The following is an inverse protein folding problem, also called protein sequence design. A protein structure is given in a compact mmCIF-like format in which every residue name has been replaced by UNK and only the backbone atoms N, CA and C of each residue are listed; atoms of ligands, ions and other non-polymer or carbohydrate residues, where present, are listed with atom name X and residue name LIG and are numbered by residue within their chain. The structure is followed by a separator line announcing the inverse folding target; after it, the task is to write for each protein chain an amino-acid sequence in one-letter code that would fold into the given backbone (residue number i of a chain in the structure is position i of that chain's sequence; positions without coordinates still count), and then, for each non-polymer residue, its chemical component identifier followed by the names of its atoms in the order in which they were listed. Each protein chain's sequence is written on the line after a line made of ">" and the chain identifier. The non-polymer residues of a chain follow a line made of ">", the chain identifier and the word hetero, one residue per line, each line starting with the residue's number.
data_IF_250253703423
#
_entry.id   IF_250253703423
#
_cell.length_a   1.000
_cell.length_b   1.000
_cell.length_c   1.000
_cell.angle_alpha   90.00
_cell.angle_beta   90.00
_cell.angle_gamma   90.00
#
_symmetry.space_group_name_H-M   'P 1'
#
loop_
_entity.id
_entity.type
_entity.pdbx_description
1 polymer ?
#
# COMPACT_ATOMS: atom_id res chain seq x y z
N UNK A 1 -13.36 -1.23 6.23
CA UNK A 1 -13.51 -0.58 7.68
C UNK A 1 -14.42 -0.06 9.01
N UNK A 2 -14.91 0.38 8.05
CA UNK A 2 -16.23 0.87 8.91
C UNK A 2 -17.27 0.07 9.39
N UNK A 3 -17.80 -1.09 8.79
CA UNK A 3 -18.81 -2.38 9.39
C UNK A 3 -17.84 -2.97 10.73
N UNK A 4 -16.26 -3.10 11.32
CA UNK A 4 -15.89 -3.41 12.24
C UNK A 4 -16.09 -2.19 12.69
N UNK A 5 -15.81 -1.20 12.96
CA UNK A 5 -16.11 0.25 13.65
C UNK A 5 -17.64 0.30 13.96
N UNK A 6 -18.19 -0.41 13.38
CA UNK A 6 -19.57 -0.82 14.27
C UNK A 6 -20.07 -1.69 15.03
N UNK A 7 -19.37 -3.15 14.00
CA UNK A 7 -19.62 -3.99 14.64
C UNK A 7 -18.96 -4.60 16.50
N UNK A 8 -17.80 -3.67 16.25
CA UNK A 8 -17.37 -4.26 17.67
C UNK A 8 -16.73 -2.40 18.13
N UNK A 9 -17.62 -2.34 19.24
CA UNK A 9 -17.29 -0.70 20.15
C UNK A 9 -16.35 -0.57 20.49
N UNK A 10 -15.65 -1.72 21.00
CA UNK A 10 -14.23 -2.14 22.17
C UNK A 10 -13.41 -2.11 21.56
N UNK A 11 -13.39 -2.55 20.37
CA UNK A 11 -12.42 -3.07 19.35
C UNK A 11 -11.65 -1.70 18.97
N UNK A 12 -10.26 -2.15 18.89
CA UNK A 12 -9.52 -1.34 17.87
C UNK A 12 -9.29 -1.56 16.36
N UNK A 13 -9.00 -0.93 15.54
CA UNK A 13 -8.87 -0.54 14.09
C UNK A 13 -7.64 -0.28 13.46
N UNK A 14 -7.25 -0.92 12.40
CA UNK A 14 -5.26 -0.29 12.38
C UNK A 14 -5.27 -0.31 10.66
N UNK A 15 -4.86 1.06 10.21
CA UNK A 15 -4.94 1.07 9.11
C UNK A 15 -3.24 1.24 8.74
N UNK A 16 -2.83 0.87 7.53
CA UNK A 16 -0.75 1.36 7.42
C UNK A 16 -1.13 1.40 6.11
N UNK A 17 -0.19 2.45 6.02
CA UNK A 17 0.37 2.87 4.54
C UNK A 17 1.51 3.08 4.71
N UNK A 18 2.79 3.24 3.68
CA UNK A 18 4.15 2.90 3.35
C UNK A 18 4.89 4.25 3.92
N UNK A 19 3.98 5.54 3.62
CA UNK A 19 4.25 6.66 3.90
C UNK A 19 3.71 7.82 4.69
N UNK A 20 3.79 8.87 5.65
CA UNK A 20 3.20 9.60 6.32
C UNK A 20 2.48 10.34 5.18
N UNK A 21 2.16 11.35 4.28
CA UNK A 21 1.88 11.80 3.37
C UNK A 21 0.12 10.72 3.32
N UNK A 22 0.91 9.45 2.84
CA UNK A 22 -0.78 8.87 2.53
C UNK A 22 -1.32 8.29 3.65
N UNK A 23 -1.15 8.23 4.85
CA UNK A 23 -1.66 8.25 6.27
C UNK A 23 -2.14 9.23 6.70
N UNK A 24 -2.02 10.58 6.42
CA UNK A 24 -2.58 12.09 6.65
C UNK A 24 -3.97 11.83 5.67
N UNK A 25 -3.66 11.79 4.45
CA UNK A 25 -4.38 11.69 3.28
C UNK A 25 -6.01 10.61 3.56
N UNK A 26 -5.75 9.23 4.02
CA UNK A 26 -6.52 8.50 4.25
C UNK A 26 -7.28 8.90 5.77
N UNK A 27 -6.95 9.41 6.61
CA UNK A 27 -7.50 10.08 7.91
C UNK A 27 -8.97 11.35 7.05
N UNK A 28 -8.29 12.54 6.36
CA UNK A 28 -9.32 12.89 5.80
C UNK A 28 -10.30 12.76 5.19
N UNK A 29 -9.95 11.25 4.18
CA UNK A 29 -10.78 10.65 3.79
C UNK A 29 -12.08 10.10 4.59
N UNK A 30 -11.38 9.33 5.54
CA UNK A 30 -12.35 8.28 6.49
C UNK A 30 -13.19 9.62 7.21
N UNK A 31 -12.84 10.87 7.45
CA UNK A 31 -13.35 11.39 7.89
C UNK A 31 -15.03 12.06 7.20
N UNK A 32 -14.37 12.62 6.11
CA UNK A 32 -14.97 13.09 5.30
C UNK A 32 -16.24 12.65 4.04
N UNK A 33 -15.58 11.26 4.20
CA UNK A 33 -16.87 10.06 3.40
C UNK A 33 -17.13 9.05 4.41
N UNK A 34 -16.90 8.55 5.03
CA UNK A 34 -17.65 7.73 6.47
C UNK A 34 -18.23 8.14 7.65
N UNK A 35 -17.72 9.65 7.47
CA UNK A 35 -18.42 10.54 8.92
C UNK A 35 -18.24 9.69 10.34
N UNK A 36 -16.68 9.42 10.49
CA UNK A 36 -16.70 8.79 11.74
C UNK A 36 -16.04 9.83 12.59
N UNK A 37 -16.12 10.18 13.75
CA UNK A 37 -15.64 11.53 14.46
C UNK A 37 -14.20 10.79 14.72
N UNK A 38 -13.61 12.32 14.51
CA UNK A 38 -12.05 12.84 14.89
C UNK A 38 -11.52 12.57 16.08
N UNK A 39 -12.23 12.67 17.35
CA UNK A 39 -11.97 12.02 18.44
C UNK A 39 -11.96 10.64 18.87
N UNK A 40 -12.31 9.67 17.62
CA UNK A 40 -12.03 8.30 17.69
C UNK A 40 -11.24 8.08 16.89
N UNK A 41 -10.19 8.71 16.01
CA UNK A 41 -9.19 8.87 15.38
C UNK A 41 -7.71 9.13 15.95
N UNK A 42 -6.73 8.77 15.70
CA UNK A 42 -5.94 9.02 15.72
C UNK A 42 -4.55 8.09 14.41
N UNK A 43 -3.49 9.64 14.59
CA UNK A 43 -2.06 9.32 13.82
C UNK A 43 -1.01 9.10 14.80
N UNK A 44 -0.14 7.84 14.63
CA UNK A 44 0.70 7.44 15.23
C UNK A 44 1.82 7.61 14.52
N UNK A 45 2.77 8.41 14.87
CA UNK A 45 4.14 8.82 14.03
C UNK A 45 5.27 8.47 14.93
N UNK A 46 6.15 7.78 14.51
CA UNK A 46 7.74 7.50 15.21
C UNK A 46 7.91 8.41 16.58
N UNK A 47 7.70 9.76 16.19
CA UNK A 47 8.10 11.14 16.89
C UNK A 47 7.32 11.17 18.13
N UNK A 48 6.15 10.27 18.55
CA UNK A 48 5.37 10.08 19.59
C UNK A 48 5.84 9.59 20.72
N UNK A 49 6.38 10.17 22.02
CA UNK A 49 6.98 9.33 23.00
C UNK A 49 6.31 7.82 23.51
N UNK A 50 6.87 6.60 23.87
CA UNK A 50 6.19 5.45 23.69
C UNK A 50 5.25 4.87 24.96
N UNK A 51 4.89 6.08 26.13
CA UNK A 51 4.49 6.71 26.84
C UNK A 51 2.85 7.07 26.47
N UNK A 52 3.34 8.05 25.71
CA UNK A 52 1.95 8.84 25.25
C UNK A 52 0.88 8.06 24.33
N UNK A 53 1.83 7.02 23.47
CA UNK A 53 1.27 6.28 22.24
C UNK A 53 0.46 5.16 23.39
N UNK A 54 0.83 5.09 24.27
CA UNK A 54 0.03 4.17 24.92
C UNK A 54 -1.59 4.53 25.54
N UNK A 55 -1.44 6.13 26.04
CA UNK A 55 -2.94 6.99 26.22
C UNK A 55 -3.66 6.83 25.01
N UNK A 56 -3.01 7.27 23.73
CA UNK A 56 -3.50 7.05 22.45
C UNK A 56 -4.51 6.09 22.21
N UNK A 57 -3.68 4.86 22.42
CA UNK A 57 -4.16 3.52 22.12
C UNK A 57 -5.36 3.19 22.78
N UNK A 58 -5.42 3.71 23.90
CA UNK A 58 -6.39 3.23 25.34
C UNK A 58 -7.91 3.90 24.89
N UNK A 59 -7.05 5.31 24.31
CA UNK A 59 -8.52 6.19 24.11
C UNK A 59 -9.02 6.39 22.66
N UNK A 60 -8.27 5.82 21.70
CA UNK A 60 -8.97 5.88 20.34
C UNK A 60 -9.23 4.43 19.88
N UNK A 61 -9.85 4.42 18.39
CA UNK A 61 -10.53 3.36 18.07
C UNK A 61 -9.76 3.14 16.92
N UNK A 62 -10.03 4.27 15.89
CA UNK A 62 -8.98 4.05 14.51
C UNK A 62 -7.48 4.46 14.33
N UNK A 63 -6.65 3.99 14.22
CA UNK A 63 -5.19 4.33 14.21
C UNK A 63 -4.84 4.20 13.04
N UNK A 64 -4.27 5.77 12.20
CA UNK A 64 -3.43 5.56 11.17
C UNK A 64 -1.98 5.23 10.80
N UNK A 65 -1.11 4.49 10.72
CA UNK A 65 0.41 4.44 11.18
C UNK A 65 0.99 4.01 9.87
N UNK A 66 2.34 4.23 10.08
CA UNK A 66 3.00 3.29 9.23
C UNK A 66 3.94 2.28 9.94
N UNK A 67 4.01 0.73 8.84
CA UNK A 67 3.93 -0.94 9.87
C UNK A 67 5.21 -0.87 10.80
N UNK A 68 6.41 0.07 10.52
CA UNK A 68 7.51 0.61 11.52
C UNK A 68 6.95 0.77 12.93
N UNK A 69 6.04 1.76 12.89
CA UNK A 69 5.50 1.82 14.12
C UNK A 69 4.74 0.94 14.74
N UNK A 70 3.81 0.15 13.50
CA UNK A 70 3.13 -0.88 14.21
C UNK A 70 4.10 -2.03 14.94
N UNK A 71 4.81 -2.02 14.10
CA UNK A 71 6.12 -3.16 14.76
C UNK A 71 6.72 -2.99 15.96
N UNK A 72 7.12 -1.33 16.44
CA UNK A 72 7.99 -1.35 17.77
C UNK A 72 6.93 -1.08 18.90
N UNK A 73 5.36 -0.76 18.35
CA UNK A 73 4.26 -0.46 19.38
C UNK A 73 3.88 -2.07 19.87
N UNK A 74 3.85 -2.74 18.89
CA UNK A 74 3.57 -4.49 19.24
C UNK A 74 5.00 -5.17 20.27
N UNK A 75 6.26 -5.34 19.66
CA UNK A 75 6.94 -5.36 20.22
C UNK A 75 7.38 -4.98 21.37
N UNK A 76 6.95 -3.31 21.80
CA UNK A 76 6.89 -2.96 23.62
C UNK A 76 5.61 -3.19 24.12
N UNK A 77 4.95 -4.55 23.57
CA UNK A 77 3.27 -4.25 24.35
C UNK A 77 2.84 -3.10 24.73
N UNK A 78 2.93 -1.94 23.89
CA UNK A 78 2.47 -0.95 23.71
C UNK A 78 0.77 -0.39 23.10
N UNK A 79 0.90 -1.58 22.17
CA UNK A 79 -0.30 -1.68 21.42
C UNK A 79 -1.23 -2.46 21.78
N UNK A 80 -2.45 -2.72 22.35
CA UNK A 80 -3.44 -4.07 22.88
C UNK A 80 -3.67 -5.18 22.02
N UNK A 81 -3.21 -5.83 21.44
CA UNK A 81 -3.14 -6.80 20.33
C UNK A 81 -4.32 -7.57 20.10
N UNK A 82 -4.89 -7.83 21.25
CA UNK A 82 -5.78 -8.58 21.35
C UNK A 82 -7.26 -8.30 21.30
N UNK A 83 -6.98 -6.34 21.12
CA UNK A 83 -8.24 -6.03 21.11
C UNK A 83 -8.61 -5.09 19.61
N UNK A 84 -7.05 -5.20 18.18
CA UNK A 84 -7.40 -5.24 17.18
C UNK A 84 -8.19 -6.35 16.28
N UNK A 85 -9.37 -5.84 15.19
CA UNK A 85 -9.81 -6.80 14.81
C UNK A 85 -10.21 -6.56 13.51
N UNK A 86 -9.60 -5.27 13.09
CA UNK A 86 -9.12 -5.66 11.49
C UNK A 86 -7.96 -4.62 11.43
N UNK A 87 -7.18 -5.24 10.04
CA UNK A 87 -5.88 -4.31 9.85
C UNK A 87 -6.13 -3.83 8.22
N UNK A 88 -6.13 -2.84 7.68
CA UNK A 88 -6.21 -2.22 6.44
C UNK A 88 -4.58 -2.25 6.12
N UNK A 89 -4.42 -2.74 5.07
CA UNK A 89 -2.75 -2.43 4.17
C UNK A 89 -2.58 -2.30 3.25
N UNK A 90 -2.35 -0.68 3.00
CA UNK A 90 -1.85 -0.01 1.83
C UNK A 90 -0.82 -0.25 0.67
N UNK A 91 -1.04 -0.62 0.11
CA UNK A 91 0.12 -0.69 -1.09
C UNK A 91 0.51 -2.39 -0.54
N UNK A 92 -0.28 -3.56 -0.53
CA UNK A 92 -0.36 -4.77 -0.19
C UNK A 92 1.29 -5.50 -0.83
N UNK A 93 1.11 -4.95 -1.74
CA UNK A 93 2.43 -5.54 -3.02
C UNK A 93 3.83 -5.34 -2.13
N UNK A 94 4.15 -4.82 -1.58
CA UNK A 94 5.30 -4.37 -0.42
C UNK A 94 5.39 -5.28 0.79
N UNK A 95 4.42 -6.41 0.69
CA UNK A 95 4.42 -7.42 1.97
C UNK A 95 5.23 -9.06 1.43
N UNK A 96 6.98 -8.29 1.06
CA UNK A 96 7.35 -9.36 0.97
C UNK A 96 8.01 -9.93 1.66
N UNK A 97 9.38 -10.73 1.51
CA UNK A 97 10.68 -10.78 2.62
C UNK A 97 10.36 -10.72 3.78
N UNK A 98 10.85 -9.83 4.95
CA UNK A 98 11.33 -9.22 5.91
C UNK A 98 10.88 -8.21 6.14
N UNK A 99 9.73 -7.33 5.29
CA UNK A 99 8.93 -5.69 5.33
C UNK A 99 8.50 -6.00 7.08
N UNK A 100 8.44 -4.52 6.82
CA UNK A 100 7.32 -4.45 8.38
C UNK A 100 5.53 -4.73 8.49
N UNK A 101 5.26 -5.35 7.26
CA UNK A 101 3.79 -5.33 6.92
C UNK A 101 3.55 -6.95 7.54
N UNK A 102 5.25 -7.74 6.89
CA UNK A 102 4.92 -9.51 7.47
C UNK A 102 5.32 -9.64 8.67
N UNK A 103 6.05 -8.83 9.34
CA UNK A 103 6.42 -8.63 10.99
C UNK A 103 5.42 -8.45 11.79
N UNK A 104 4.38 -7.16 11.43
CA UNK A 104 3.25 -7.19 11.82
C UNK A 104 1.93 -7.86 12.09
N UNK A 105 1.95 -8.35 10.89
CA UNK A 105 0.93 -9.90 11.10
C UNK A 105 1.44 -11.09 11.77
N UNK A 106 2.91 -11.71 11.39
CA UNK A 106 3.26 -12.33 12.60
C UNK A 106 3.63 -12.08 14.52
N UNK A 107 3.69 -11.00 14.29
CA UNK A 107 3.21 -10.69 15.82
C UNK A 107 2.14 -10.89 16.17
N UNK A 108 1.15 -10.17 15.41
CA UNK A 108 0.07 -9.56 15.99
C UNK A 108 -0.79 -11.25 15.46
N UNK A 109 -0.33 -12.86 14.54
CA UNK A 109 -0.70 -13.77 14.62
C UNK A 109 -0.52 -14.54 16.02
N UNK A 110 0.84 -14.26 16.64
CA UNK A 110 1.24 -14.72 17.87
C UNK A 110 0.83 -14.90 19.03
N UNK A 111 -0.12 -13.55 19.00
CA UNK A 111 -1.15 -13.02 20.09
C UNK A 111 -2.50 -13.02 19.82
N UNK A 112 -2.97 -13.38 18.45
CA UNK A 112 -4.12 -13.66 18.59
C UNK A 112 -4.61 -13.56 17.08
N UNK A 113 -5.51 -14.48 16.37
CA UNK A 113 -5.96 -15.20 15.24
C UNK A 113 -7.76 -14.47 15.22
N UNK A 114 -7.56 -13.76 15.89
CA UNK A 114 -9.48 -13.21 16.11
C UNK A 114 -9.59 -11.73 15.35
N UNK A 115 -8.89 -11.59 14.12
CA UNK A 115 -8.53 -10.46 13.50
C UNK A 115 -9.04 -10.22 11.98
N UNK A 116 -9.37 -9.44 10.97
CA UNK A 116 -8.97 -9.57 9.53
C UNK A 116 -8.62 -9.02 9.00
N UNK A 117 -8.08 -8.96 7.72
CA UNK A 117 -6.80 -8.34 6.88
C UNK A 117 -7.69 -7.94 5.92
N UNK A 118 -7.76 -6.34 5.24
CA UNK A 118 -8.35 -6.31 4.37
C UNK A 118 -6.62 -5.86 3.53
N UNK A 119 -6.62 -6.00 2.70
CA UNK A 119 -5.06 -5.58 1.70
C UNK A 119 -5.36 -5.17 0.42
N UNK A 120 -5.22 -3.56 0.39
CA UNK A 120 -5.39 -2.82 -0.83
C UNK A 120 -4.27 -3.03 -1.97
N UNK A 121 -4.13 -3.25 -2.75
CA UNK A 121 -3.06 -3.19 -4.09
C UNK A 121 -3.37 -2.95 -5.26
N UNK A 122 -3.00 -2.14 -6.42
CA UNK A 122 -3.09 -1.59 -7.71
C UNK A 122 -2.43 -3.09 -8.51
N UNK A 123 -1.64 -3.71 -7.66
CA UNK A 123 -0.80 -4.80 -8.32
C UNK A 123 -0.33 -5.50 -7.50
N UNK A 124 -0.47 -6.99 -7.46
CA UNK A 124 0.10 -7.27 -5.99
C UNK A 124 1.18 -8.48 -6.10
N UNK A 125 1.84 -8.08 -7.68
CA UNK A 125 3.20 -8.71 -7.58
C UNK A 125 3.60 -8.56 -9.17
N UNK A 126 4.98 -8.74 -9.44
CA UNK A 126 4.89 -8.35 -10.78
C UNK A 126 5.34 -10.15 -11.78
N UNK A 127 5.52 -11.27 -10.58
CA UNK A 127 5.12 -12.55 -10.88
C UNK A 127 4.53 -13.14 -10.34
N UNK A 128 3.97 -14.69 -10.66
CA UNK A 128 3.06 -15.60 -9.60
C UNK A 128 3.68 -15.82 -8.37
N UNK A 129 5.57 -15.83 -8.43
CA UNK A 129 5.78 -16.27 -6.87
C UNK A 129 5.51 -14.94 -6.04
N UNK A 130 5.95 -13.59 -6.53
CA UNK A 130 5.77 -12.68 -5.72
C UNK A 130 4.13 -12.45 -5.32
N UNK A 131 3.19 -12.62 -5.92
CA UNK A 131 1.81 -12.84 -5.68
C UNK A 131 1.39 -13.68 -4.85
N UNK A 132 2.15 -15.12 -5.06
CA UNK A 132 1.74 -16.09 -4.06
C UNK A 132 2.72 -15.58 -2.42
N UNK A 133 3.75 -14.78 -2.31
CA UNK A 133 4.38 -14.48 -1.14
C UNK A 133 3.21 -13.78 -0.52
N UNK A 134 2.93 -12.48 -0.84
CA UNK A 134 2.18 -11.25 0.00
C UNK A 134 1.16 -12.55 0.06
N UNK A 135 0.04 -12.96 -0.68
CA UNK A 135 -1.01 -14.34 -0.04
C UNK A 135 -0.50 -14.69 0.94
N UNK A 136 0.31 -15.49 1.41
CA UNK A 136 1.08 -16.45 2.38
C UNK A 136 1.38 -15.14 3.46
N UNK A 137 2.07 -14.25 3.14
CA UNK A 137 2.51 -13.34 4.15
C UNK A 137 1.40 -12.57 4.94
N UNK A 138 0.51 -12.33 4.18
CA UNK A 138 -0.75 -11.48 4.77
C UNK A 138 -1.98 -12.76 4.97
N UNK A 139 -1.84 -13.53 5.34
CA UNK A 139 -2.59 -14.21 5.36
C UNK A 139 -4.01 -14.59 4.45
N UNK A 140 -4.06 -14.30 3.24
CA UNK A 140 -5.37 -13.68 2.31
C UNK A 140 -5.57 -15.53 1.76
N UNK A 141 -7.41 -14.98 2.27
CA UNK A 141 -7.96 -16.32 1.63
C UNK A 141 -9.36 -16.42 1.04
N UNK A 142 -8.90 -14.67 0.45
CA UNK A 142 -10.11 -14.30 -0.50
C UNK A 142 -9.01 -12.64 -1.28
N UNK A 143 -9.44 -13.26 -2.56
CA UNK A 143 -8.44 -12.19 -3.37
C UNK A 143 -9.83 -11.94 -4.48
N UNK A 144 -10.18 -10.27 -4.57
CA UNK A 144 -10.92 -9.34 -5.39
C UNK A 144 -10.20 -8.94 -6.19
N UNK A 145 -10.60 -9.25 -7.77
CA UNK A 145 -9.68 -8.29 -8.94
C UNK A 145 -10.82 -7.60 -9.67
N UNK A 146 -10.78 -6.52 -9.72
CA UNK A 146 -11.51 -5.48 -10.56
C UNK A 146 -10.51 -5.05 -11.67
N UNK A 147 -10.92 -5.08 -12.93
CA UNK A 147 -10.46 -4.14 -14.08
C UNK A 147 -11.20 -3.19 -14.41
N UNK A 148 -10.39 -2.35 -15.39
CA UNK A 148 -11.40 -1.26 -16.00
C UNK A 148 -12.37 -1.58 -17.09
N UNK A 149 -12.48 -2.96 -17.32
CA UNK A 149 -13.36 -3.86 -18.49
C UNK A 149 -14.90 -4.17 -17.39
N UNK A 150 -14.31 -4.06 -15.85
CA UNK A 150 -15.43 -4.54 -15.36
C UNK A 150 -16.91 -4.07 -15.15
N UNK A 151 -17.93 -4.83 -14.87
CA UNK A 151 -19.38 -4.06 -15.26
C UNK A 151 -19.55 -2.80 -14.51
N UNK A 152 -18.92 -3.20 -13.27
CA UNK A 152 -19.45 -2.07 -12.21
C UNK A 152 -18.43 -0.81 -12.29
N UNK A 153 -17.10 -1.15 -12.90
CA UNK A 153 -16.19 0.09 -13.16
C UNK A 153 -16.50 0.87 -14.55
N UNK A 154 -16.92 0.21 -15.91
CA UNK A 154 -17.27 0.74 -16.92
C UNK A 154 -18.16 1.54 -17.08
N UNK A 155 -19.27 1.63 -16.29
CA UNK A 155 -20.01 2.85 -15.90
C UNK A 155 -19.15 4.03 -15.77
N UNK A 156 -18.02 3.77 -15.07
CA UNK A 156 -17.21 5.35 -14.03
C UNK A 156 -16.20 5.44 -15.16
N UNK A 157 -15.53 4.66 -15.93
CA UNK A 157 -14.39 4.41 -16.76
C UNK A 157 -14.46 5.46 -17.93
N UNK A 158 -14.01 6.78 -17.78
CA UNK A 158 -14.04 7.77 -18.86
C UNK A 158 -13.00 7.36 -19.78
N UNK A 159 -13.10 7.53 -21.47
CA UNK A 159 -12.26 7.04 -22.28
C UNK A 159 -11.35 7.41 -22.71
N UNK A 160 -10.18 7.41 -22.55
CA UNK A 160 -8.91 7.97 -22.89
C UNK A 160 -8.72 7.56 -24.08
N UNK A 161 -8.43 8.76 -25.02
CA UNK A 161 -7.64 8.74 -26.33
C UNK A 161 -6.88 8.64 -26.40
N UNK A 162 -5.89 7.70 -26.54
CA UNK A 162 -4.07 7.96 -26.29
C UNK A 162 -3.62 8.09 -28.05
N UNK A 163 -3.04 9.06 -28.20
CA UNK A 163 -2.17 8.94 -29.74
C UNK A 163 -1.32 8.85 -29.28
N UNK A 164 -0.37 7.59 -29.67
CA UNK A 164 0.90 7.79 -29.92
C UNK A 164 1.60 8.19 -31.17
N UNK A 165 2.23 9.86 -30.82
CA UNK A 165 3.62 9.43 -31.65
C UNK A 165 4.76 9.26 -31.94
N UNK A 166 5.05 8.51 -32.42
CA UNK A 166 6.70 8.22 -32.45
C UNK A 166 7.25 9.19 -33.32
N UNK A 167 8.40 9.65 -32.21
CA UNK A 167 9.27 11.10 -32.72
C UNK A 167 10.11 10.48 -33.34
N UNK A 168 11.19 10.26 -34.63
CA UNK A 168 12.43 9.60 -34.85
C UNK A 168 13.41 10.37 -34.11
N UNK A 169 14.38 10.07 -33.75
CA UNK A 169 15.74 10.06 -33.10
C UNK A 169 16.61 11.44 -34.16
N UNK A 170 16.98 12.61 -33.87
CA UNK A 170 17.59 12.86 -34.79
C UNK A 170 19.36 12.39 -34.43
N UNK A 171 20.36 12.92 -36.04
CA UNK A 171 21.34 11.81 -36.00
C UNK A 171 22.29 12.55 -34.79
N UNK A 172 22.46 13.27 -34.36
CA UNK A 172 23.18 13.53 -33.10
C UNK A 172 22.47 13.09 -31.43
N UNK A 173 21.63 12.46 -31.49
CA UNK A 173 21.14 11.96 -30.50
C UNK A 173 21.39 10.83 -30.47
N UNK A 174 20.78 10.31 -32.10
CA UNK A 174 21.05 8.58 -32.49
C UNK A 174 22.53 8.18 -32.23
N UNK A 175 23.64 9.29 -32.76
CA UNK A 175 25.14 8.85 -32.37
C UNK A 175 25.08 8.86 -31.04
N UNK A 176 24.54 9.49 -30.20
CA UNK A 176 25.06 9.47 -28.59
C UNK A 176 24.12 8.08 -27.99
N UNK A 177 23.03 7.75 -28.76
CA UNK A 177 22.35 6.96 -27.98
C UNK A 177 23.60 5.41 -28.40
N UNK A 178 23.81 5.28 -30.41
CA UNK A 178 25.09 4.24 -30.57
C UNK A 178 26.01 4.14 -29.76
N UNK A 179 26.91 5.61 -29.11
CA UNK A 179 27.97 5.63 -27.89
C UNK A 179 27.97 4.92 -26.77
N UNK A 180 26.74 5.60 -26.54
CA UNK A 180 26.13 4.87 -24.98
C UNK A 180 25.24 2.83 -24.89
N UNK A 181 25.06 2.85 -26.31
CA UNK A 181 25.00 1.24 -26.21
C UNK A 181 25.97 0.62 -26.34
N UNK A 182 26.96 1.87 -27.25
CA UNK A 182 28.44 0.39 -26.88
C UNK A 182 29.26 0.39 -25.57
N UNK A 183 29.35 1.65 -24.49
CA UNK A 183 29.51 1.69 -23.14
C UNK A 183 28.90 0.42 -22.70
N UNK A 184 27.16 0.47 -22.94
CA UNK A 184 26.89 -0.27 -21.80
C UNK A 184 26.64 -1.85 -22.70
N UNK A 185 26.64 -2.17 -23.79
CA UNK A 185 27.11 -3.59 -24.16
C UNK A 185 28.18 -4.24 -23.72
N UNK A 186 29.43 -3.38 -23.95
CA UNK A 186 30.69 -3.55 -23.05
C UNK A 186 30.85 -4.35 -21.64
N UNK A 187 29.74 -3.75 -20.91
CA UNK A 187 29.15 -4.23 -19.44
C UNK A 187 28.01 -5.03 -19.66
N UNK A 188 27.31 -5.49 -20.61
CA UNK A 188 25.82 -5.86 -20.53
C UNK A 188 25.79 -6.54 -21.45
N UNK A 189 26.03 -7.87 -21.27
CA UNK A 189 25.48 -8.87 -22.60
C UNK A 189 23.64 -9.53 -22.10
N UNK A 190 23.18 -8.73 -21.34
CA UNK A 190 21.63 -9.06 -21.27
C UNK A 190 20.37 -8.03 -21.63
N UNK A 191 20.89 -7.12 -21.80
CA UNK A 191 19.99 -5.56 -21.74
C UNK A 191 19.73 -4.85 -23.12
N UNK A 192 19.05 -5.27 -24.56
CA UNK A 192 18.22 -4.76 -25.75
C UNK A 192 17.28 -5.43 -25.88
N UNK A 193 16.39 -5.03 -25.40
CA UNK A 193 14.85 -4.09 -25.61
C UNK A 193 14.28 -3.71 -24.71
N UNK A 194 14.52 -1.88 -25.36
CA UNK A 194 13.45 -1.33 -25.01
C UNK A 194 14.20 0.37 -25.96
N UNK A 195 13.93 -0.03 -26.90
CA UNK A 195 14.37 1.52 -28.40
C UNK A 195 12.39 1.82 -28.31
N UNK A 196 11.93 2.91 -27.24
CA UNK A 196 11.25 4.41 -27.67
C UNK A 196 11.18 4.46 -26.68
N UNK A 197 11.31 6.54 -26.65
CA UNK A 197 10.91 7.46 -25.86
C UNK A 197 9.59 7.34 -26.42
N UNK A 198 8.20 7.65 -25.23
CA UNK A 198 6.85 7.80 -25.27
C UNK A 198 7.03 9.24 -25.14
N UNK A 199 5.94 10.29 -25.72
CA UNK A 199 5.61 11.07 -25.03
C UNK A 199 3.47 10.95 -24.94
N UNK A 200 3.32 11.10 -23.74
CA UNK A 200 2.00 10.89 -23.13
C UNK A 200 1.52 12.27 -23.45
N UNK A 201 0.88 12.86 -24.30
CA UNK A 201 -0.16 14.47 -24.30
C UNK A 201 -1.62 13.49 -23.54
N UNK A 202 -1.66 13.93 -22.62
CA UNK A 202 -3.09 13.96 -22.20
C UNK A 202 -3.91 15.29 -22.49
N UNK A 203 -4.91 14.98 -23.62
CA UNK A 203 -6.01 16.25 -23.60
C UNK A 203 -7.05 15.93 -22.44
N UNK A 204 -6.88 17.03 -21.46
CA UNK A 204 -8.72 16.99 -20.80
C UNK A 204 -10.15 17.83 -21.44
#
# INVERSE_FOLDING_TARGET
>A
MYNFYRWYPSAKIVFMAPTKPLVAQQIEACYKVMGIPQAHMAELTGSTAAKNRQEVWRSKRIFFLTPQVMVNDLSRDTCPAQKIKCVVIDEAHKALGNHAYCQVIRQLGSQTLQFRILALSATPGGDTKAVQAVISNLLISHIELRSEESPDIQAHSHQRTVEKMVVPLGEALAAHQVRYLQVGTRNSTKLLVFSKLYIFRTNC
#
